data_IF_143715248142
#
_entry.id   IF_143715248142
#
_cell.length_a   1.000
_cell.length_b   1.000
_cell.length_c   1.000
_cell.angle_alpha   90.00
_cell.angle_beta   90.00
_cell.angle_gamma   90.00
#
_symmetry.space_group_name_H-M   'P 1'
#
loop_
_entity.id
_entity.type
_entity.pdbx_description
1 polymer ?
#
# COMPACT_ATOMS: atom_id res chain seq x y z
N UNK A 1 -13.54 23.55 26.14
CA UNK A 1 -12.18 22.73 26.27
C UNK A 1 -13.27 21.06 26.84
N UNK A 2 -13.57 20.21 25.67
CA UNK A 2 -14.42 18.79 25.87
C UNK A 2 -13.42 17.93 26.16
N UNK A 3 -13.31 17.40 27.43
CA UNK A 3 -12.98 16.39 28.16
C UNK A 3 -13.19 15.24 27.54
N UNK A 4 -11.78 14.98 26.63
CA UNK A 4 -11.68 13.54 25.59
C UNK A 4 -11.78 12.72 27.21
N UNK A 5 -13.13 12.08 27.17
CA UNK A 5 -12.48 10.46 28.27
C UNK A 5 -12.14 9.41 27.23
N UNK A 6 -11.15 9.15 27.92
CA UNK A 6 -9.94 8.34 27.86
C UNK A 6 -10.96 7.27 26.98
N UNK A 7 -10.92 6.71 25.79
CA UNK A 7 -11.60 5.07 25.49
C UNK A 7 -10.84 4.03 26.76
N UNK A 8 -11.47 3.73 27.44
CA UNK A 8 -10.70 2.84 28.57
C UNK A 8 -10.66 0.96 28.13
N UNK A 9 -9.55 1.37 27.58
CA UNK A 9 -9.05 0.08 26.78
C UNK A 9 -8.68 -0.98 27.18
N UNK A 10 -9.22 -1.46 28.47
CA UNK A 10 -8.95 -2.74 29.38
C UNK A 10 -9.73 -3.72 29.23
N UNK A 11 -10.62 -3.79 28.30
CA UNK A 11 -11.64 -4.37 27.80
C UNK A 11 -11.15 -5.47 26.16
N UNK A 12 -9.77 -4.98 25.77
CA UNK A 12 -9.23 -5.50 24.39
C UNK A 12 -8.38 -7.46 24.72
N UNK A 13 -9.63 -8.07 25.46
CA UNK A 13 -8.93 -9.25 24.99
C UNK A 13 -7.99 -9.82 24.28
N UNK A 14 -7.01 -9.71 24.22
CA UNK A 14 -6.21 -10.05 22.78
C UNK A 14 -6.88 -11.17 22.31
N UNK A 15 -7.30 -11.14 21.01
CA UNK A 15 -8.09 -12.76 20.08
C UNK A 15 -7.09 -13.74 20.23
N UNK A 16 -7.19 -14.80 20.83
CA UNK A 16 -6.69 -16.11 20.91
C UNK A 16 -6.14 -16.25 19.43
N UNK A 17 -4.85 -16.85 19.01
CA UNK A 17 -4.51 -17.03 17.56
C UNK A 17 -5.29 -17.42 16.85
N UNK A 18 -6.26 -18.73 16.95
CA UNK A 18 -7.27 -18.93 16.10
C UNK A 18 -8.26 -18.08 15.47
N UNK A 19 -8.96 -16.81 16.46
CA UNK A 19 -9.62 -15.92 16.01
C UNK A 19 -8.90 -14.63 15.11
N UNK A 20 -7.76 -14.75 14.65
CA UNK A 20 -7.08 -13.84 14.15
C UNK A 20 -6.91 -14.56 12.53
N UNK A 21 -7.14 -13.62 11.49
CA UNK A 21 -7.40 -14.64 10.10
C UNK A 21 -6.23 -14.93 10.12
N UNK A 22 -4.79 -14.85 10.39
CA UNK A 22 -3.89 -15.76 10.95
C UNK A 22 -3.66 -17.27 11.09
N UNK A 23 -4.53 -17.59 12.20
CA UNK A 23 -5.16 -18.55 12.67
C UNK A 23 -6.27 -19.73 12.08
N UNK A 24 -6.88 -19.09 11.17
CA UNK A 24 -8.01 -19.67 10.39
C UNK A 24 -7.68 -19.90 9.11
N UNK A 25 -6.69 -19.21 8.45
CA UNK A 25 -5.93 -19.28 7.34
C UNK A 25 -5.12 -20.59 7.62
N UNK A 26 -4.37 -20.74 8.72
CA UNK A 26 -3.65 -21.94 9.29
C UNK A 26 -4.31 -22.66 9.38
N UNK A 27 -5.49 -23.53 10.05
CA UNK A 27 -6.34 -23.99 10.54
C UNK A 27 -6.56 -25.16 8.90
N UNK A 28 -6.87 -24.57 8.00
CA UNK A 28 -7.11 -24.55 6.79
C UNK A 28 -6.25 -25.14 6.01
N UNK A 29 -4.99 -24.68 6.19
CA UNK A 29 -3.47 -24.92 5.84
C UNK A 29 -3.04 -26.34 6.13
N UNK A 30 -3.23 -26.26 7.16
CA UNK A 30 -2.82 -27.41 8.33
C UNK A 30 -4.03 -28.88 7.53
N UNK A 31 -5.15 -28.47 7.54
CA UNK A 31 -5.96 -29.43 7.21
C UNK A 31 -5.80 -29.97 5.78
N UNK A 32 -5.38 -29.50 5.26
CA UNK A 32 -4.59 -29.66 3.41
C UNK A 32 -3.52 -29.96 3.58
N UNK A 33 -2.11 -29.81 4.34
CA UNK A 33 -0.87 -30.24 4.50
C UNK A 33 -1.42 -31.88 5.17
N UNK A 34 -1.86 -31.69 6.05
CA UNK A 34 -2.79 -33.49 6.35
C UNK A 34 -3.13 -34.01 5.55
N UNK A 35 -4.33 -33.42 4.64
CA UNK A 35 -4.73 -33.92 3.75
C UNK A 35 -3.86 -34.55 2.52
N UNK A 36 -3.25 -33.58 2.08
CA UNK A 36 -2.00 -33.87 1.14
C UNK A 36 -1.05 -34.63 1.12
N UNK A 37 -0.59 -34.49 2.70
CA UNK A 37 0.50 -35.62 3.55
C UNK A 37 -0.09 -37.60 3.12
N UNK A 38 -1.43 -37.30 3.55
CA UNK A 38 -1.75 -38.55 3.56
C UNK A 38 -2.35 -39.27 2.03
N UNK A 39 -2.97 -38.20 1.57
CA UNK A 39 -2.70 -38.52 0.27
C UNK A 39 -1.60 -38.93 -0.08
N UNK A 40 -0.47 -38.42 -0.51
CA UNK A 40 0.98 -38.51 -0.80
C UNK A 40 1.70 -40.21 -0.45
N UNK A 41 1.06 -40.16 0.99
CA UNK A 41 1.74 -41.64 1.63
C UNK A 41 0.44 -42.69 0.77
N UNK A 42 -0.81 -42.54 0.50
CA UNK A 42 -1.92 -43.44 0.17
C UNK A 42 -1.79 -43.67 -1.52
N UNK A 43 -1.11 -42.75 -1.75
CA UNK A 43 -0.57 -43.44 -3.35
C UNK A 43 0.56 -43.77 -3.41
N UNK A 44 1.26 -43.34 -2.58
CA UNK A 44 3.01 -43.97 -2.70
C UNK A 44 3.07 -45.42 -1.61
N UNK A 45 1.83 -45.79 -1.05
CA UNK A 45 1.89 -47.08 -0.29
C UNK A 45 2.74 -48.32 -0.85
N UNK A 46 3.15 -48.58 -2.41
CA UNK A 46 3.93 -49.27 -2.78
C UNK A 46 5.17 -48.91 -3.18
N UNK A 47 5.66 -47.98 -2.75
CA UNK A 47 6.68 -47.18 -3.29
C UNK A 47 7.45 -47.70 -1.52
N UNK A 48 6.55 -46.97 -0.67
CA UNK A 48 6.58 -47.42 0.39
C UNK A 48 7.57 -49.05 1.28
N UNK A 49 6.17 -49.90 0.44
CA UNK A 49 6.59 -51.27 0.73
C UNK A 49 7.47 -51.77 -0.01
N UNK A 50 8.03 -51.29 -0.93
CA UNK A 50 9.34 -51.62 -1.60
C UNK A 50 10.32 -50.42 -0.89
N UNK A 51 10.79 -49.88 -0.35
CA UNK A 51 11.57 -49.55 1.12
C UNK A 51 11.44 -50.43 2.12
N UNK A 52 10.71 -51.18 1.99
CA UNK A 52 10.51 -52.24 3.47
C UNK A 52 11.78 -53.46 2.61
N UNK A 53 12.31 -53.22 1.55
CA UNK A 53 12.79 -54.39 1.15
C UNK A 53 14.56 -54.70 1.45
N UNK A 54 14.69 -53.94 1.89
CA UNK A 54 16.21 -53.52 2.00
C UNK A 54 16.74 -53.02 3.45
N UNK A 55 17.70 -53.83 4.32
CA UNK A 55 17.76 -53.21 5.83
C UNK A 55 18.32 -51.95 5.53
N UNK A 56 18.86 -51.16 4.67
CA UNK A 56 19.53 -49.94 4.65
C UNK A 56 18.01 -49.02 4.92
N UNK A 57 17.09 -49.22 4.29
CA UNK A 57 16.21 -48.50 3.59
C UNK A 57 15.07 -48.60 5.30
N UNK A 58 14.70 -49.98 5.79
CA UNK A 58 14.30 -49.79 7.07
C UNK A 58 14.61 -48.84 7.94
N UNK A 59 16.26 -48.90 8.04
CA UNK A 59 16.73 -47.99 9.18
C UNK A 59 16.41 -46.70 8.91
N UNK A 60 16.41 -45.96 7.51
CA UNK A 60 16.20 -44.96 6.86
C UNK A 60 14.79 -44.17 7.72
N UNK A 61 14.07 -45.69 7.29
CA UNK A 61 12.17 -45.05 7.55
C UNK A 61 12.18 -45.06 9.25
N UNK A 62 12.90 -45.89 9.67
CA UNK A 62 12.79 -46.09 11.16
C UNK A 62 13.15 -44.61 11.92
N UNK A 63 14.45 -44.17 11.35
CA UNK A 63 15.16 -42.82 11.53
C UNK A 63 14.09 -41.23 11.57
N UNK A 64 13.37 -41.59 10.08
CA UNK A 64 12.60 -40.26 10.23
C UNK A 64 11.38 -40.39 11.15
N UNK A 65 10.76 -41.65 11.14
CA UNK A 65 9.72 -42.06 11.61
C UNK A 65 10.56 -41.84 13.19
N UNK A 66 11.49 -42.29 14.12
CA UNK A 66 11.87 -41.60 15.46
C UNK A 66 12.22 -39.76 15.45
N UNK A 67 12.66 -39.25 14.20
CA UNK A 67 12.22 -37.75 14.68
C UNK A 67 11.24 -37.60 14.12
N UNK A 68 10.04 -37.79 13.68
CA UNK A 68 9.21 -37.25 13.52
C UNK A 68 8.13 -37.35 15.11
N UNK A 69 8.81 -38.51 15.58
CA UNK A 69 8.05 -38.59 17.22
C UNK A 69 8.94 -38.17 18.23
N UNK A 70 10.13 -37.89 17.88
CA UNK A 70 10.69 -36.51 18.66
C UNK A 70 10.26 -35.61 18.84
N UNK A 71 9.88 -34.85 17.69
CA UNK A 71 9.58 -34.03 17.45
C UNK A 71 7.99 -33.29 17.87
N UNK A 72 7.30 -34.71 18.34
CA UNK A 72 5.74 -34.61 18.88
C UNK A 72 5.95 -34.20 20.31
N UNK A 73 6.69 -35.73 20.79
CA UNK A 73 6.89 -35.66 22.32
C UNK A 73 7.68 -34.69 23.14
N UNK A 74 9.05 -34.43 22.29
CA UNK A 74 9.51 -33.04 23.28
C UNK A 74 8.89 -31.95 23.37
N UNK A 75 8.45 -31.31 24.25
CA UNK A 75 8.00 -30.08 24.54
C UNK A 75 8.40 -28.74 24.19
N UNK A 76 10.60 -29.00 23.98
CA UNK A 76 10.65 -27.88 23.15
C UNK A 76 10.86 -27.96 22.17
N UNK A 77 10.91 -28.70 21.44
CA UNK A 77 10.48 -29.17 19.39
C UNK A 77 9.43 -28.77 19.07
N UNK A 78 8.05 -29.11 19.94
CA UNK A 78 6.82 -29.53 20.02
C UNK A 78 6.40 -27.42 19.71
N UNK A 79 7.27 -26.78 20.72
CA UNK A 79 7.39 -25.25 20.88
C UNK A 79 8.36 -24.45 20.01
N UNK A 80 8.96 -24.90 19.34
CA UNK A 80 9.65 -24.32 18.20
C UNK A 80 9.28 -24.24 16.51
N UNK A 81 8.71 -25.64 16.58
CA UNK A 81 7.83 -26.06 15.44
C UNK A 81 6.55 -24.89 15.30
N UNK A 82 6.09 -24.97 16.59
CA UNK A 82 4.84 -23.96 16.59
C UNK A 82 5.10 -22.58 16.54
N UNK A 83 6.18 -22.30 16.59
CA UNK A 83 6.38 -20.80 16.78
C UNK A 83 7.01 -20.43 15.10
N UNK A 84 7.60 -21.23 14.35
CA UNK A 84 8.06 -21.38 12.91
C UNK A 84 7.15 -21.40 12.43
N UNK A 85 5.73 -22.18 12.68
CA UNK A 85 4.38 -22.13 12.52
C UNK A 85 3.82 -20.89 12.11
N UNK A 86 3.22 -20.57 13.42
CA UNK A 86 3.62 -19.06 13.66
C UNK A 86 3.97 -17.97 12.76
N UNK A 87 5.09 -17.50 12.64
CA UNK A 87 5.81 -17.18 12.07
C UNK A 87 5.52 -17.17 10.33
N UNK A 88 5.63 -18.42 9.61
CA UNK A 88 4.96 -18.69 8.57
C UNK A 88 3.55 -18.47 7.98
N UNK A 89 2.59 -18.92 9.30
CA UNK A 89 1.42 -17.58 8.93
C UNK A 89 1.40 -16.67 9.19
N UNK A 90 2.20 -16.39 9.77
CA UNK A 90 2.48 -14.29 10.06
C UNK A 90 2.46 -13.90 8.38
N UNK A 91 3.42 -14.40 7.66
CA UNK A 91 4.17 -14.31 6.93
C UNK A 91 3.36 -14.20 5.49
N UNK A 92 2.56 -15.57 5.17
CA UNK A 92 1.33 -15.62 4.51
C UNK A 92 -0.09 -14.63 4.59
N UNK A 93 -0.07 -14.54 6.29
CA UNK A 93 -1.09 -13.63 5.97
C UNK A 93 -0.75 -11.78 6.00
N UNK A 94 0.17 -11.41 6.23
CA UNK A 94 0.79 -10.58 5.72
C UNK A 94 0.43 -9.99 4.70
N UNK A 95 1.08 -11.04 3.78
CA UNK A 95 0.53 -11.25 2.33
C UNK A 95 -1.07 -10.64 1.53
N UNK A 96 -1.77 -11.90 2.75
CA UNK A 96 -3.31 -11.47 2.74
C UNK A 96 -3.56 -10.44 2.86
N UNK A 97 -3.48 -9.58 4.04
CA UNK A 97 -3.68 -8.20 4.52
C UNK A 97 -3.42 -7.33 3.86
N UNK A 98 -2.21 -7.30 3.24
CA UNK A 98 -1.77 -6.42 1.95
C UNK A 98 -2.60 -6.28 0.97
N UNK A 99 -3.12 -7.80 0.42
CA UNK A 99 -3.47 -7.60 -0.90
C UNK A 99 -5.40 -6.89 -0.91
N UNK A 100 -5.73 -6.95 -0.12
CA UNK A 100 -7.03 -5.61 0.14
C UNK A 100 -6.97 -4.81 1.66
N UNK A 101 -6.28 -4.30 1.87
CA UNK A 101 -6.67 -3.13 3.21
C UNK A 101 -8.02 -2.50 2.87
N UNK A 102 -8.68 -2.03 2.14
CA UNK A 102 -9.77 -1.75 1.94
C UNK A 102 -10.85 -2.69 1.98
N UNK A 103 -11.04 -3.70 1.69
CA UNK A 103 -11.64 -4.57 1.64
C UNK A 103 -12.22 -5.12 3.34
N UNK A 104 -11.24 -4.71 4.19
CA UNK A 104 -10.90 -5.46 5.52
C UNK A 104 -11.77 -4.40 6.59
N UNK A 105 -11.60 -2.80 5.77
CA UNK A 105 -12.27 -1.91 6.62
C UNK A 105 -14.17 -2.24 6.32
N UNK A 106 -13.95 -2.26 4.66
CA UNK A 106 -15.57 -2.46 4.67
C UNK A 106 -16.22 -3.80 5.34
N UNK A 107 -15.62 -4.52 5.77
CA UNK A 107 -16.05 -6.26 6.34
C UNK A 107 -16.06 -5.53 7.56
N UNK A 108 -15.33 -4.68 8.36
CA UNK A 108 -15.65 -3.89 9.64
C UNK A 108 -16.54 -3.02 9.57
N UNK A 109 -17.27 -2.31 9.07
CA UNK A 109 -18.16 -1.63 8.45
C UNK A 109 -19.50 -1.90 8.20
N UNK A 110 -19.61 -3.80 8.05
CA UNK A 110 -20.47 -4.51 7.70
C UNK A 110 -20.92 -5.35 9.23
N UNK A 111 -20.04 -5.46 9.81
CA UNK A 111 -19.69 -6.27 11.20
C UNK A 111 -20.36 -5.30 12.16
N UNK A 112 -20.18 -3.93 12.10
CA UNK A 112 -20.24 -3.21 13.20
C UNK A 112 -22.21 -2.76 12.55
N UNK A 113 -22.21 -2.71 11.39
CA UNK A 113 -24.11 -3.16 10.70
C UNK A 113 -24.33 -4.08 11.44
N UNK A 114 -24.44 -5.08 11.34
CA UNK A 114 -24.52 -6.44 12.22
C UNK A 114 -24.36 -6.31 13.53
N UNK A 115 -23.59 -5.53 14.30
CA UNK A 115 -23.95 -5.44 15.56
C UNK A 115 -24.61 -4.78 16.20
N UNK A 116 -25.03 -3.25 15.27
CA UNK A 116 -26.19 -2.48 15.38
C UNK A 116 -27.45 -2.69 15.48
N UNK A 117 -27.62 -4.06 14.35
CA UNK A 117 -28.74 -4.66 14.20
C UNK A 117 -29.46 -5.49 15.39
N UNK A 118 -28.08 -6.56 16.26
CA UNK A 118 -28.31 -7.22 17.25
C UNK A 118 -28.41 -6.32 18.58
N UNK A 119 -27.61 -4.72 18.78
CA UNK A 119 -28.15 -4.08 19.92
C UNK A 119 -29.78 -4.00 19.87
N UNK A 120 -30.09 -3.16 18.79
CA UNK A 120 -31.50 -3.24 18.34
C UNK A 120 -32.63 -4.30 18.80
N UNK A 121 -31.96 -5.10 18.45
CA UNK A 121 -33.10 -6.86 18.88
C UNK A 121 -33.06 -6.65 20.14
N UNK A 122 -32.21 -6.52 21.16
CA UNK A 122 -32.19 -6.85 22.37
C UNK A 122 -32.18 -5.43 22.86
N UNK A 123 -32.40 -4.35 22.29
CA UNK A 123 -33.02 -3.18 23.17
C UNK A 123 -34.67 -3.33 22.69
N UNK A 124 -35.12 -4.16 22.18
CA UNK A 124 -36.54 -4.26 21.99
C UNK A 124 -36.94 -5.75 22.84
N UNK A 125 -36.46 -6.81 23.03
CA UNK A 125 -36.36 -7.53 23.83
C UNK A 125 -35.89 -7.30 25.16
N UNK A 126 -35.47 -6.51 25.94
CA UNK A 126 -35.42 -5.96 27.15
C UNK A 126 -36.71 -4.77 27.41
N UNK A 127 -37.64 -4.21 26.53
CA UNK A 127 -38.59 -3.80 26.78
C UNK A 127 -39.90 -4.49 26.81
N UNK A 128 -39.45 -5.98 25.82
CA UNK A 128 -40.37 -7.01 26.14
C UNK A 128 -40.54 -7.50 27.37
N UNK A 129 -39.43 -7.58 28.11
CA UNK A 129 -39.30 -8.07 29.51
C UNK A 129 -39.89 -6.85 30.53
N UNK A 130 -39.66 -5.77 30.37
CA UNK A 130 -39.99 -4.73 31.16
C UNK A 130 -41.48 -4.42 31.19
N UNK A 131 -42.06 -4.71 29.57
CA UNK A 131 -43.63 -4.82 29.59
C UNK A 131 -44.17 -5.96 30.48
N UNK A 132 -43.75 -7.12 30.16
CA UNK A 132 -44.25 -8.64 31.11
C UNK A 132 -43.78 -8.40 32.47
N UNK A 133 -42.49 -7.98 33.00
CA UNK A 133 -42.88 -7.61 34.58
C UNK A 133 -43.55 -7.13 35.24
N UNK A 134 -44.36 -5.65 34.51
CA UNK A 134 -45.27 -4.34 34.78
C UNK A 134 -46.75 -5.24 34.85
N UNK A 135 -46.88 -5.92 33.74
CA UNK A 135 -48.13 -6.88 33.66
C UNK A 135 -47.88 -7.73 34.71
N UNK A 136 -46.85 -8.61 35.71
CA UNK A 136 -46.81 -9.23 36.77
C UNK A 136 -47.01 -8.64 38.03
N UNK A 137 -46.75 -7.13 37.93
CA UNK A 137 -46.99 -6.66 39.29
C UNK A 137 -48.58 -5.97 39.29
N UNK A 138 -48.98 -5.90 37.93
CA UNK A 138 -50.38 -5.07 37.97
C UNK A 138 -51.46 -6.66 38.60
N UNK A 139 -50.94 -7.74 38.04
CA UNK A 139 -51.81 -8.91 38.34
C UNK A 139 -51.37 -9.13 39.56
N UNK A 140 -50.38 -9.43 40.43
CA UNK A 140 -50.17 -9.59 42.11
C UNK A 140 -51.12 -8.29 42.33
N UNK A 141 -51.01 -7.06 42.22
CA UNK A 141 -51.98 -6.17 42.85
C UNK A 141 -53.20 -6.95 42.81
N UNK A 142 -54.02 -7.14 41.80
CA UNK A 142 -55.03 -7.34 41.58
C UNK A 142 -55.26 -9.05 43.16
N UNK A 143 -54.37 -9.30 42.89
CA UNK A 143 -54.12 -10.96 43.95
C UNK A 143 -54.09 -10.48 45.28
N UNK A 144 -53.20 -9.37 45.88
CA UNK A 144 -53.23 -8.26 47.25
C UNK A 144 -54.67 -8.14 47.23
N UNK A 145 -55.12 -7.46 46.40
CA UNK A 145 -56.73 -6.93 46.90
C UNK A 145 -57.30 -8.14 47.11
N UNK A 146 -57.88 -9.01 46.34
CA UNK A 146 -58.33 -10.08 46.83
C UNK A 146 -58.26 -11.16 48.02
N UNK A 147 -56.70 -10.94 48.10
CA UNK A 147 -56.30 -11.80 49.38
C UNK A 147 -56.55 -11.15 50.71
N UNK A 148 -56.63 -9.79 50.65
CA UNK A 148 -56.92 -8.93 51.35
C UNK A 148 -58.25 -8.54 51.82
N UNK A 149 -59.44 -8.43 50.82
CA UNK A 149 -60.30 -8.93 50.60
C UNK A 149 -61.08 -10.25 51.88
N UNK A 150 -60.47 -11.46 51.41
CA UNK A 150 -60.92 -12.63 51.86
C UNK A 150 -60.32 -12.92 52.94
N UNK A 151 -59.20 -12.11 53.32
CA UNK A 151 -58.75 -11.71 54.85
C UNK A 151 -59.61 -11.50 56.14
N UNK A 152 -60.17 -10.37 54.96
CA UNK A 152 -61.29 -9.23 55.77
C UNK A 152 -62.61 -10.32 56.58
N UNK A 153 -63.03 -10.72 55.40
CA UNK A 153 -64.38 -11.56 55.25
C UNK A 153 -63.98 -12.71 55.72
N UNK A 154 -62.99 -13.22 56.57
CA UNK A 154 -62.40 -14.61 57.45
C UNK A 154 -62.25 -14.00 57.81
N UNK A 155 -61.79 -12.78 58.83
CA UNK A 155 -62.05 -12.26 60.14
C UNK A 155 -63.27 -11.90 60.36
N UNK A 156 -64.12 -11.22 59.53
CA UNK A 156 -65.50 -11.29 60.26
C UNK A 156 -66.06 -12.58 60.36
N UNK A 157 -66.15 -14.08 59.85
CA UNK A 157 -66.57 -14.97 59.82
C UNK A 157 -65.48 -15.95 61.03
N UNK A 158 -65.30 -15.35 61.76
CA UNK A 158 -64.13 -15.56 62.85
C UNK A 158 -63.04 -17.42 62.14
N UNK A 159 -62.63 -16.94 61.39
CA UNK A 159 -61.95 -17.99 60.67
C UNK A 159 -60.64 -17.67 60.36
N UNK A 160 -59.75 -17.68 61.99
CA UNK A 160 -58.53 -17.20 61.86
C UNK A 160 -57.16 -17.69 60.71
N UNK A 161 -57.31 -18.90 60.56
CA UNK A 161 -56.24 -19.76 60.04
C UNK A 161 -56.60 -19.36 58.40
N UNK A 162 -57.73 -19.11 57.76
CA UNK A 162 -57.77 -18.56 56.33
C UNK A 162 -57.49 -16.60 56.33
N UNK A 163 -57.59 -16.48 57.34
CA UNK A 163 -57.42 -14.66 57.51
C UNK A 163 -55.82 -14.98 57.82
N UNK A 164 -55.30 -15.21 58.22
CA UNK A 164 -53.82 -15.55 58.54
C UNK A 164 -52.97 -16.09 56.79
N UNK A 165 -53.61 -16.88 56.33
CA UNK A 165 -53.59 -17.31 55.42
C UNK A 165 -53.28 -16.43 54.00
N UNK A 166 -54.40 -15.76 53.76
CA UNK A 166 -54.50 -14.79 52.86
C UNK A 166 -53.90 -13.47 52.95
N UNK A 167 -53.82 -13.03 54.55
CA UNK A 167 -52.60 -12.31 54.54
C UNK A 167 -51.59 -12.06 54.44
N UNK A 168 -50.98 -13.51 54.55
CA UNK A 168 -49.44 -13.91 54.76
C UNK A 168 -49.28 -13.95 53.02
N UNK A 169 -50.27 -14.39 52.30
CA UNK A 169 -49.77 -14.53 50.50
C UNK A 169 -50.05 -12.99 49.79
N UNK A 170 -51.21 -11.70 50.43
CA UNK A 170 -50.84 -10.76 50.09
C UNK A 170 -49.54 -10.14 50.67
N UNK A 171 -49.03 -10.12 51.88
CA UNK A 171 -47.73 -9.62 52.06
C UNK A 171 -46.55 -10.12 51.35
N UNK A 172 -45.97 -11.35 50.98
CA UNK A 172 -45.78 -11.59 50.40
C UNK A 172 -45.46 -11.41 48.80
N UNK A 173 -46.81 -11.35 47.55
CA UNK A 173 -47.24 -10.52 47.10
C UNK A 173 -46.58 -9.42 46.97
N UNK A 174 -46.55 -8.29 47.70
CA UNK A 174 -46.31 -6.95 48.08
C UNK A 174 -44.93 -6.57 48.07
N UNK A 175 -44.29 -7.73 48.98
CA UNK A 175 -42.48 -7.85 48.97
C UNK A 175 -42.14 -7.73 47.70
N UNK A 176 -42.75 -8.85 46.89
CA UNK A 176 -42.22 -9.67 45.10
C UNK A 176 -42.50 -8.49 44.23
N UNK A 177 -43.98 -7.54 44.35
CA UNK A 177 -43.75 -6.19 44.10
C UNK A 177 -43.01 -4.88 43.92
N UNK A 178 -41.90 -4.65 45.46
CA UNK A 178 -41.43 -4.13 46.02
C UNK A 178 -39.80 -4.67 44.66
N UNK A 179 -39.50 -5.75 44.95
CA UNK A 179 -38.68 -6.44 44.23
C UNK A 179 -38.47 -6.15 42.73
N UNK A 180 -39.80 -6.12 42.06
CA UNK A 180 -39.98 -6.32 40.79
C UNK A 180 -40.00 -4.57 40.47
N UNK A 181 -40.45 -3.67 40.96
CA UNK A 181 -40.36 -2.27 41.34
C UNK A 181 -38.86 -1.93 40.84
N UNK A 182 -38.12 -2.59 41.78
CA UNK A 182 -36.52 -2.21 42.01
C UNK A 182 -35.87 -2.48 40.44
N UNK A 183 -36.24 -3.87 40.35
CA UNK A 183 -35.76 -4.36 39.03
C UNK A 183 -36.15 -3.78 37.39
N UNK A 184 -37.36 -3.60 37.09
CA UNK A 184 -38.02 -2.38 36.26
C UNK A 184 -37.45 -1.06 36.12
N UNK A 185 -37.00 -0.45 37.22
CA UNK A 185 -36.28 0.49 37.41
C UNK A 185 -34.68 0.37 36.93
N UNK A 186 -33.99 -0.79 37.19
CA UNK A 186 -33.09 -0.54 36.60
C UNK A 186 -32.73 -1.20 35.27
N UNK A 187 -34.11 -1.50 34.94
CA UNK A 187 -33.95 -2.44 33.25
C UNK A 187 -34.54 -1.08 32.30
N UNK A 188 -35.03 0.21 33.18
CA UNK A 188 -35.77 1.32 32.32
C UNK A 188 -33.73 2.05 32.20
N UNK A 189 -33.48 2.39 33.46
CA UNK A 189 -31.80 2.98 33.31
C UNK A 189 -31.30 2.08 31.95
N UNK A 190 -30.88 0.55 31.94
CA UNK A 190 -30.32 -0.09 31.31
C UNK A 190 -30.61 -0.25 29.83
N UNK A 191 -32.36 0.24 29.45
CA UNK A 191 -32.69 0.70 27.96
C UNK A 191 -32.32 2.15 27.79
N UNK A 192 -31.90 2.60 28.80
CA UNK A 192 -31.85 4.35 28.10
C UNK A 192 -30.36 4.30 27.89
N UNK A 193 -29.69 3.91 28.43
CA UNK A 193 -28.10 3.36 28.09
C UNK A 193 -27.70 2.97 26.68
N UNK A 194 -28.50 1.51 26.39
CA UNK A 194 -28.51 0.98 25.42
C UNK A 194 -28.79 1.98 24.39
N UNK A 195 -30.14 2.64 24.31
CA UNK A 195 -30.47 3.48 23.58
C UNK A 195 -29.50 4.66 22.95
N UNK A 196 -29.25 4.95 23.82
CA UNK A 196 -27.98 6.02 23.75
C UNK A 196 -26.56 5.57 22.78
N UNK A 197 -26.51 3.77 23.35
CA UNK A 197 -25.23 3.73 22.74
C UNK A 197 -25.24 3.33 21.52
N UNK A 198 -26.73 2.75 21.13
CA UNK A 198 -27.32 2.39 19.38
C UNK A 198 -27.39 3.91 19.07
N UNK A 199 -28.18 4.82 19.36
CA UNK A 199 -27.59 5.90 18.65
C UNK A 199 -26.52 6.62 17.70
N UNK A 200 -25.35 6.43 19.07
CA UNK A 200 -23.67 6.99 18.99
C UNK A 200 -23.00 5.91 17.98
N UNK A 201 -23.46 4.55 18.34
CA UNK A 201 -22.89 3.98 16.91
C UNK A 201 -23.15 3.48 15.91
N UNK A 202 -24.51 4.40 15.57
CA UNK A 202 -25.16 4.91 14.26
C UNK A 202 -24.92 5.45 14.01
N UNK A 203 -24.17 6.75 14.15
CA UNK A 203 -23.42 7.73 13.48
C UNK A 203 -22.28 7.23 13.69
N UNK A 204 -21.55 6.88 14.39
CA UNK A 204 -19.71 5.77 14.54
C UNK A 204 -19.83 5.01 12.78
N UNK A 205 -20.77 4.00 13.00
CA UNK A 205 -21.19 3.37 12.09
C UNK A 205 -20.97 4.25 10.53
N UNK A 206 -21.62 5.83 10.49
CA UNK A 206 -22.00 6.19 9.13
C UNK A 206 -20.57 6.80 8.82
N UNK A 207 -19.82 7.67 10.33
CA UNK A 207 -18.93 8.37 10.01
C UNK A 207 -17.59 7.43 9.45
N UNK A 208 -17.77 6.14 10.02
CA UNK A 208 -16.90 4.90 9.61
C UNK A 208 -16.78 4.63 8.12
N UNK A 209 -18.08 4.66 7.70
CA UNK A 209 -18.38 4.08 6.18
C UNK A 209 -17.94 5.08 5.43
N UNK A 210 -18.18 6.55 5.93
CA UNK A 210 -17.67 7.37 4.95
C UNK A 210 -16.37 7.75 4.90
N UNK A 211 -15.46 7.28 6.12
CA UNK A 211 -13.54 7.38 6.27
C UNK A 211 -13.30 6.13 5.07
N UNK A 212 -14.40 5.06 4.86
CA UNK A 212 -13.65 3.86 4.05
C UNK A 212 -13.75 4.70 2.55
N UNK A 213 -14.82 5.11 2.66
CA UNK A 213 -15.40 5.82 1.03
C UNK A 213 -13.77 6.58 0.48
N UNK A 214 -13.56 7.86 1.54
CA UNK A 214 -12.63 8.50 1.63
C UNK A 214 -11.20 7.83 1.32
N UNK A 215 -10.70 7.07 2.27
CA UNK A 215 -9.61 5.89 1.93
C UNK A 215 -9.19 5.17 1.17
N UNK A 216 -11.10 4.47 0.10
CA UNK A 216 -10.53 3.97 -0.83
C UNK A 216 -10.47 4.70 -2.43
N UNK A 217 -10.85 6.10 -2.23
CA UNK A 217 -10.59 6.76 -3.30
C UNK A 217 -9.11 7.40 -3.13
N UNK A 218 -8.58 8.24 -1.88
CA UNK A 218 -7.11 7.98 -1.69
C UNK A 218 -6.50 7.11 -2.56
N UNK A 219 -6.50 5.59 -2.24
CA UNK A 219 -6.42 4.43 -2.41
C UNK A 219 -5.81 4.19 -3.96
N UNK A 220 -7.33 4.82 -5.11
CA UNK A 220 -7.00 4.55 -6.03
C UNK A 220 -6.36 6.00 -6.51
N UNK A 221 -6.71 7.21 -6.22
CA UNK A 221 -5.75 7.83 -6.58
C UNK A 221 -4.10 8.14 -6.36
N UNK A 222 -3.69 7.36 -5.27
CA UNK A 222 -2.17 7.47 -5.26
C UNK A 222 -1.92 6.29 -5.77
N UNK A 223 -2.72 4.72 -6.05
CA UNK A 223 -2.24 3.90 -7.16
C UNK A 223 -1.94 4.24 -8.65
N UNK A 224 -3.02 5.57 -8.99
CA UNK A 224 -2.74 5.77 -10.90
C UNK A 224 -1.80 6.74 -10.86
N UNK A 225 -1.50 7.74 -9.36
CA UNK A 225 -0.10 8.81 -9.27
C UNK A 225 1.05 7.82 -9.73
N UNK A 226 0.69 6.39 -8.49
CA UNK A 226 2.14 5.53 -8.81
C UNK A 226 2.34 4.81 -10.04
N UNK A 227 1.56 4.35 -10.89
CA UNK A 227 1.56 4.54 -12.05
C UNK A 227 2.00 5.04 -12.85
N UNK A 228 1.45 6.32 -13.02
CA UNK A 228 1.98 7.02 -13.71
C UNK A 228 3.61 7.64 -13.67
N UNK A 229 3.91 8.38 -12.07
CA UNK A 229 5.39 8.19 -11.56
C UNK A 229 6.35 6.72 -11.69
N UNK A 230 5.98 5.54 -12.10
CA UNK A 230 6.94 4.54 -12.63
C UNK A 230 6.58 4.78 -14.26
N UNK A 231 5.58 4.95 -14.81
CA UNK A 231 5.99 5.51 -16.14
C UNK A 231 7.09 6.55 -16.08
N UNK A 232 6.90 7.89 -15.94
CA UNK A 232 7.64 8.55 -16.12
C UNK A 232 9.22 8.26 -15.53
N UNK A 233 9.51 7.49 -14.60
CA UNK A 233 10.53 6.74 -13.82
C UNK A 233 11.30 6.16 -15.25
N UNK A 234 10.34 4.96 -16.15
CA UNK A 234 10.80 4.39 -16.55
C UNK A 234 11.12 5.10 -18.17
N UNK A 235 10.60 6.08 -18.28
CA UNK A 235 11.10 7.31 -19.52
C UNK A 235 12.07 7.99 -18.99
N UNK A 236 12.77 8.73 -18.15
CA UNK A 236 13.44 9.00 -17.63
C UNK A 236 14.89 8.32 -17.27
N UNK A 237 14.47 6.97 -16.70
CA UNK A 237 15.58 5.73 -16.53
C UNK A 237 16.34 5.58 -17.85
N UNK A 238 15.34 5.71 -19.24
CA UNK A 238 15.91 4.78 -20.60
C UNK A 238 15.91 3.57 -20.30
N UNK A 239 15.47 2.50 -21.29
CA UNK A 239 15.19 1.32 -22.04
C UNK A 239 16.92 0.89 -21.30
N UNK A 240 17.33 0.14 -20.54
CA UNK A 240 18.85 -0.08 -20.26
C UNK A 240 19.48 -0.90 -21.47
N UNK A 241 18.86 -0.92 -22.59
CA UNK A 241 18.93 -2.01 -23.76
C UNK A 241 19.77 -0.81 -24.65
N UNK A 242 18.60 0.07 -24.80
CA UNK A 242 18.86 1.46 -25.99
C UNK A 242 19.86 2.42 -25.29
N UNK A 243 19.67 2.61 -23.66
CA UNK A 243 21.09 3.16 -23.40
C UNK A 243 22.66 3.00 -23.39
N UNK A 244 22.60 0.73 -23.20
CA UNK A 244 23.99 0.59 -23.50
C UNK A 244 23.74 0.38 -25.16
N UNK A 245 23.29 0.55 -26.12
CA UNK A 245 23.39 0.80 -27.31
C UNK A 245 23.63 2.15 -27.78
N UNK A 246 23.23 3.56 -26.99
CA UNK A 246 23.66 4.48 -27.61
C UNK A 246 25.09 4.50 -26.15
N UNK A 247 25.37 4.05 -25.71
CA UNK A 247 26.60 4.34 -25.15
C UNK A 247 27.95 3.59 -25.68
N UNK A 248 27.43 2.62 -26.48
CA UNK A 248 28.24 1.82 -27.62
C UNK A 248 28.82 2.59 -28.82
N UNK A 249 27.49 3.24 -29.08
CA UNK A 249 27.57 3.93 -30.32
C UNK A 249 28.46 5.18 -30.02
N UNK A 250 28.20 6.27 -28.59
CA UNK A 250 29.36 6.99 -28.47
C UNK A 250 30.62 6.62 -28.30
N UNK A 251 31.00 5.50 -27.91
CA UNK A 251 31.95 5.03 -27.36
C UNK A 251 32.74 4.92 -28.87
N UNK A 252 31.94 3.82 -30.16
CA UNK A 252 32.65 4.31 -31.38
C UNK A 252 32.84 5.45 -32.09
N UNK A 253 31.73 6.38 -31.88
CA UNK A 253 32.47 7.49 -32.54
C UNK A 253 33.64 8.47 -31.83
N UNK A 254 33.95 8.09 -30.55
CA UNK A 254 34.70 8.81 -29.85
C UNK A 254 36.46 7.73 -30.22
N UNK A 255 36.09 6.58 -30.78
CA UNK A 255 37.08 5.79 -30.90
C UNK A 255 37.40 6.42 -32.81
N UNK A 256 36.68 6.25 -33.50
CA UNK A 256 36.81 6.98 -34.74
C UNK A 256 37.44 8.70 -34.62
N UNK A 257 36.76 9.56 -34.18
CA UNK A 257 37.36 10.60 -33.37
C UNK A 257 38.63 11.17 -33.10
N UNK A 258 39.30 9.75 -32.29
CA UNK A 258 40.40 9.92 -31.60
C UNK A 258 41.34 8.74 -32.68
N UNK A 259 40.83 8.12 -33.76
CA UNK A 259 41.63 7.44 -34.63
C UNK A 259 41.95 8.36 -35.93
N UNK A 260 41.11 9.65 -36.33
CA UNK A 260 41.22 10.38 -37.08
C UNK A 260 41.65 11.53 -36.78
N UNK A 261 41.82 12.09 -35.54
CA UNK A 261 42.80 13.21 -34.71
C UNK A 261 44.28 12.72 -34.65
N UNK A 262 44.37 11.47 -34.19
CA UNK A 262 45.59 10.31 -34.62
C UNK A 262 46.07 10.68 -36.10
N UNK A 263 45.29 10.08 -37.03
CA UNK A 263 46.12 9.91 -38.25
C UNK A 263 45.93 11.83 -39.04
N UNK A 264 45.32 12.98 -38.03
CA UNK A 264 45.79 13.95 -38.78
C UNK A 264 46.98 14.41 -37.75
N UNK A 265 47.34 14.48 -37.01
CA UNK A 265 48.52 14.69 -36.28
C UNK A 265 49.61 14.11 -36.37
N UNK A 266 49.65 12.88 -36.96
CA UNK A 266 50.24 11.98 -37.80
C UNK A 266 50.90 12.43 -39.18
N UNK A 267 49.60 12.67 -39.94
CA UNK A 267 49.96 13.59 -41.44
C UNK A 267 50.61 14.94 -41.64
N UNK A 268 50.33 15.86 -40.26
CA UNK A 268 51.16 16.64 -39.38
C UNK A 268 52.08 16.57 -39.39
N UNK A 269 52.77 15.60 -38.60
CA UNK A 269 54.22 15.20 -38.12
C UNK A 269 55.10 15.03 -39.67
N UNK A 270 54.36 14.16 -40.67
CA UNK A 270 55.22 13.62 -41.17
C UNK A 270 54.53 14.98 -42.53
N UNK A 271 54.17 16.28 -42.47
CA UNK A 271 54.26 17.36 -42.98
C UNK A 271 55.42 17.99 -42.73
N UNK A 272 55.24 18.20 -41.44
CA UNK A 272 56.28 18.40 -40.44
C UNK A 272 58.57 18.26 -41.04
N UNK A 273 57.95 17.31 -40.57
CA UNK A 273 59.48 16.46 -41.75
C UNK A 273 59.39 16.34 -42.84
N UNK A 274 58.37 17.07 -43.87
CA UNK A 274 58.83 17.24 -45.03
C UNK A 274 58.57 18.98 -45.59
N UNK A 275 58.45 19.63 -44.49
CA UNK A 275 58.69 21.10 -44.80
C UNK A 275 60.29 21.31 -43.80
N UNK A 276 60.56 20.47 -42.82
CA UNK A 276 62.00 20.82 -42.61
C UNK A 276 62.92 20.02 -43.83
N UNK A 277 62.91 19.24 -44.27
CA UNK A 277 63.67 18.65 -45.59
C UNK A 277 63.39 19.76 -46.94
N UNK A 278 63.09 20.98 -47.16
CA UNK A 278 62.81 21.63 -48.18
C UNK A 278 63.09 23.07 -47.71
N UNK A 279 63.72 23.20 -46.73
CA UNK A 279 64.34 24.66 -46.39
C UNK A 279 65.83 24.57 -46.42
N UNK A 280 66.35 23.48 -46.71
CA UNK A 280 67.87 23.78 -46.82
C UNK A 280 68.38 23.49 -47.86
N UNK A 281 67.72 24.50 -48.97
CA UNK A 281 68.13 24.50 -50.40
C UNK A 281 67.96 25.91 -51.00
N UNK A 282 67.53 26.54 -50.02
CA UNK A 282 67.64 28.28 -50.36
C UNK A 282 68.40 29.43 -49.38
N UNK A 283 70.04 28.97 -49.52
CA UNK A 283 71.23 29.62 -48.87
C UNK A 283 72.22 30.48 -50.09
N UNK A 284 71.14 30.64 -51.40
CA UNK A 284 71.84 31.18 -52.24
C UNK A 284 70.55 32.22 -52.95
N UNK A 285 70.51 33.59 -52.47
CA UNK A 285 69.48 34.02 -53.26
C UNK A 285 69.52 35.77 -52.55
N UNK A 286 70.27 35.90 -51.83
CA UNK A 286 70.22 37.49 -51.25
C UNK A 286 71.41 38.47 -52.11
N UNK A 287 72.26 37.84 -52.55
CA UNK A 287 73.22 38.74 -53.44
C UNK A 287 72.91 38.33 -55.11
N UNK A 288 71.76 37.46 -55.74
CA UNK A 288 71.33 37.37 -56.72
C UNK A 288 70.24 38.74 -57.01
N UNK A 289 69.25 38.79 -55.76
CA UNK A 289 68.20 39.37 -55.55
C UNK A 289 68.30 41.16 -55.93
N UNK A 290 69.56 41.36 -55.27
CA UNK A 290 70.30 43.12 -54.99
C UNK A 290 70.74 42.64 -56.58
N UNK A 291 71.01 42.41 -57.19
CA UNK A 291 71.37 42.55 -58.82
C UNK A 291 71.00 42.83 -59.55
N UNK A 292 69.70 42.36 -59.42
CA UNK A 292 68.58 42.38 -60.31
C UNK A 292 67.59 43.51 -59.62
N UNK A 293 68.07 44.17 -59.17
CA UNK A 293 67.11 45.69 -58.30
C UNK A 293 67.83 46.48 -59.11
N UNK A 294 69.49 46.15 -58.85
CA UNK A 294 70.04 47.34 -59.28
C UNK A 294 69.58 47.37 -61.20
N UNK A 295 69.37 46.05 -61.79
CA UNK A 295 69.44 46.19 -62.85
C UNK A 295 67.77 46.38 -63.51
N UNK A 296 66.95 46.16 -62.53
CA UNK A 296 65.24 46.64 -62.75
C UNK A 296 65.57 48.40 -62.86
N UNK A 297 66.11 48.88 -61.22
CA UNK A 297 66.10 50.05 -61.53
C UNK A 297 66.83 51.20 -62.58
N UNK A 298 67.91 50.79 -63.45
CA UNK A 298 68.41 51.43 -64.81
C UNK A 298 67.62 50.95 -66.00
N UNK A 299 66.90 49.82 -66.16
CA UNK A 299 66.03 49.65 -67.49
C UNK A 299 64.93 49.94 -66.97
N UNK A 300 63.75 50.59 -65.52
CA UNK A 300 62.56 51.05 -65.39
C UNK A 300 62.77 52.81 -65.81
N UNK A 301 63.68 53.47 -65.56
CA UNK A 301 63.95 55.20 -66.33
C UNK A 301 63.83 55.60 -67.90
N UNK A 302 63.38 54.56 -68.18
CA UNK A 302 63.69 54.36 -70.20
C UNK A 302 62.06 53.91 -70.40
N UNK A 303 61.25 53.60 -69.90
CA UNK A 303 60.07 53.56 -69.94
C UNK A 303 58.32 54.15 -69.34
N UNK A 304 59.12 54.86 -68.27
CA UNK A 304 57.95 56.02 -68.18
C UNK A 304 57.99 57.59 -68.94
N UNK A 305 56.97 57.38 -70.18
CA UNK A 305 57.09 58.46 -71.06
C UNK A 305 56.53 57.77 -71.72
N UNK A 306 55.35 57.29 -71.73
CA UNK A 306 53.98 56.71 -73.30
C UNK A 306 52.96 56.90 -72.48
N UNK A 307 51.60 57.11 -72.98
CA UNK A 307 50.22 57.67 -72.41
C UNK A 307 49.96 56.28 -72.62
N UNK A 308 48.28 55.90 -71.53
CA UNK A 308 47.68 55.12 -71.90
C UNK A 308 46.51 55.65 -70.78
N UNK A 309 45.24 56.41 -71.48
CA UNK A 309 44.00 56.43 -70.99
C UNK A 309 42.95 55.01 -71.01
N UNK A 310 42.31 54.71 -69.54
CA UNK A 310 40.68 54.27 -69.96
C UNK A 310 40.46 52.99 -70.73
N UNK A 311 40.02 51.80 -69.97
CA UNK A 311 38.69 51.48 -69.04
C UNK A 311 38.04 50.27 -69.48
N UNK A 312 37.43 49.70 -68.70
CA UNK A 312 36.63 48.33 -68.93
C UNK A 312 35.89 47.45 -67.41
N UNK A 313 34.44 48.66 -67.66
CA UNK A 313 33.47 48.29 -66.59
C UNK A 313 32.76 46.85 -66.63
N UNK A 314 32.14 46.64 -65.02
CA UNK A 314 32.19 45.17 -64.95
C UNK A 314 30.51 45.13 -63.91
N UNK A 315 29.40 45.89 -64.95
CA UNK A 315 28.28 46.15 -64.48
C UNK A 315 27.29 45.18 -65.32
N UNK A 316 27.07 44.09 -64.85
CA UNK A 316 25.50 43.63 -65.37
C UNK A 316 24.89 42.67 -63.85
N UNK A 317 23.72 42.87 -63.57
CA UNK A 317 23.43 42.43 -62.37
C UNK A 317 22.44 40.99 -61.84
N UNK A 318 23.05 40.37 -60.82
CA UNK A 318 22.73 39.04 -60.75
C UNK A 318 21.38 39.25 -59.92
N UNK A 319 20.26 38.25 -60.20
CA UNK A 319 19.19 38.00 -59.89
C UNK A 319 19.09 37.16 -58.31
N UNK A 320 17.78 37.96 -57.70
CA UNK A 320 17.76 37.63 -56.02
C UNK A 320 17.24 36.26 -55.82
N UNK A 321 17.78 35.77 -54.83
CA UNK A 321 16.85 34.95 -53.49
C UNK A 321 16.16 35.43 -53.38
N UNK A 322 14.36 35.23 -53.30
CA UNK A 322 13.44 35.40 -52.08
C UNK A 322 13.88 35.38 -50.72
N UNK A 323 13.95 36.48 -49.95
CA UNK A 323 13.72 36.19 -48.22
C UNK A 323 12.06 36.66 -47.84
N UNK A 324 11.03 35.50 -47.53
CA UNK A 324 9.88 36.07 -47.14
C UNK A 324 9.83 36.42 -45.69
N UNK A 325 9.94 37.33 -44.99
CA UNK A 325 9.29 38.40 -44.20
C UNK A 325 7.94 37.91 -43.86
N UNK A 326 7.51 38.19 -43.04
CA UNK A 326 7.81 39.06 -41.33
C UNK A 326 6.45 38.26 -40.45
N UNK A 327 6.30 38.88 -39.45
CA UNK A 327 5.70 38.91 -38.08
C UNK A 327 5.19 38.43 -36.87
N UNK A 328 5.92 38.81 -36.01
CA UNK A 328 5.81 38.61 -34.85
C UNK A 328 5.46 40.47 -33.77
N UNK A 329 4.47 40.89 -34.08
CA UNK A 329 4.36 42.08 -33.38
C UNK A 329 3.54 41.23 -31.94
N UNK A 330 3.76 41.83 -31.04
CA UNK A 330 3.14 42.21 -29.63
C UNK A 330 3.93 41.27 -28.12
N UNK A 331 4.45 42.44 -27.25
CA UNK A 331 4.27 42.39 -26.20
C UNK A 331 4.90 41.07 -25.17
N UNK A 332 5.91 41.68 -24.44
CA UNK A 332 6.37 41.50 -23.00
C UNK A 332 5.34 41.66 -21.93
N UNK A 333 5.66 40.46 -21.14
CA UNK A 333 5.25 40.93 -19.26
C UNK A 333 5.86 39.42 -19.23
N UNK A 334 6.83 38.96 -18.52
CA UNK A 334 7.05 38.90 -17.51
C UNK A 334 7.63 39.66 -16.23
N UNK A 335 7.24 39.77 -15.49
CA UNK A 335 7.12 40.29 -14.12
C UNK A 335 6.12 39.19 -13.33
N UNK A 336 7.54 38.98 -12.17
CA UNK A 336 6.95 38.64 -10.97
C UNK A 336 6.65 36.76 -10.88
N UNK A 337 7.65 36.02 -11.03
CA UNK A 337 7.76 34.65 -10.03
C UNK A 337 8.52 34.73 -9.35
N UNK A 338 9.59 35.05 -8.31
CA UNK A 338 10.59 35.05 -7.31
C UNK A 338 10.18 36.60 -6.48
N UNK A 339 9.21 36.80 -5.90
CA UNK A 339 9.45 37.22 -4.69
C UNK A 339 8.33 36.26 -4.02
#
# INVERSE_FOLDING_TARGET
>A
MADFQQINTDNFKPKTFWKKPEGTVGAIFMIALLAGAGYLIFTNLAAIGGLLSSALSITVTLLVLGAILYMVLDPRMRNLVWYGYKSVMRWITGVFVTIDPIGILKNYVDDLEDNLRKMSKQIGALKGQMRKLMTIMKDNDKEIDNSMQLASVAKRKGNDKQMMLSSRKAARLRESNEKYKVLHNRMSVMNRILTKMYQNSEILLEDTRDQVKVKEQERKAIRASHSAMKSAMSVISGDPDKRAMFDQAMEAVADDVANKVGEMERFMEMSANFMESVDLQNGVFEEEGLKMLEKYERESSLLLLGEGHESLDLDSPRAEGQYSEDSKSGNSSYENLFD
#
